data_IF_485668064976
#
_entry.id   IF_485668064976
#
_cell.length_a   1.000
_cell.length_b   1.000
_cell.length_c   1.000
_cell.angle_alpha   90.00
_cell.angle_beta   90.00
_cell.angle_gamma   90.00
#
_symmetry.space_group_name_H-M   'P 1'
#
loop_
_entity.id
_entity.type
_entity.pdbx_description
1 polymer ?
#
# COMPACT_ATOMS: atom_id res chain seq x y z
N UNK A 1 -2.85 -24.94 -2.67
CA UNK A 1 -1.57 -25.08 -2.22
C UNK A 1 -0.38 -23.71 -2.32
N UNK A 2 -0.37 -23.75 -0.55
CA UNK A 2 0.36 -22.70 0.12
C UNK A 2 1.83 -22.65 -0.95
N UNK A 3 2.36 -21.89 -1.62
CA UNK A 3 3.96 -21.71 -1.57
C UNK A 3 4.77 -21.93 -0.59
N UNK A 4 5.39 -22.16 -0.35
CA UNK A 4 7.52 -21.92 0.74
C UNK A 4 7.46 -20.53 1.41
N UNK A 5 7.53 -20.56 2.58
CA UNK A 5 7.42 -19.12 3.13
C UNK A 5 9.13 -18.43 2.58
N UNK A 6 8.84 -17.49 2.05
CA UNK A 6 10.20 -16.23 1.85
C UNK A 6 10.86 -16.39 2.91
N UNK A 7 12.35 -15.86 2.92
CA UNK A 7 13.79 -15.86 3.37
C UNK A 7 13.38 -15.18 4.59
N UNK A 8 11.93 -14.53 4.80
CA UNK A 8 11.54 -13.75 6.14
C UNK A 8 10.55 -14.70 6.70
N UNK A 9 10.44 -15.93 6.43
CA UNK A 9 9.61 -17.33 7.09
C UNK A 9 7.95 -16.86 7.09
N UNK A 10 7.55 -16.07 6.06
CA UNK A 10 6.26 -15.27 6.22
C UNK A 10 5.90 -16.21 4.54
N UNK A 11 4.51 -16.49 4.17
CA UNK A 11 4.27 -17.17 2.88
C UNK A 11 3.27 -16.21 2.30
N UNK A 12 3.11 -16.43 1.05
CA UNK A 12 2.51 -15.67 -0.23
C UNK A 12 1.07 -14.79 0.52
N UNK A 13 0.74 -15.89 1.11
CA UNK A 13 -0.46 -15.90 1.39
C UNK A 13 -1.07 -14.91 2.54
N UNK A 14 -0.50 -15.03 3.43
CA UNK A 14 0.14 -13.66 4.69
C UNK A 14 0.32 -12.58 3.95
N UNK A 15 1.53 -12.49 2.86
CA UNK A 15 1.37 -10.89 2.84
C UNK A 15 -0.11 -10.38 1.44
N UNK A 16 -0.88 -11.74 0.76
CA UNK A 16 -2.04 -10.99 0.53
C UNK A 16 -2.79 -10.61 1.31
N UNK A 17 -3.10 -11.57 2.52
CA UNK A 17 -4.19 -10.55 3.27
C UNK A 17 -4.15 -9.70 4.27
N UNK A 18 -2.56 -9.46 4.40
CA UNK A 18 -2.28 -8.12 4.98
C UNK A 18 -1.76 -6.76 4.27
N UNK A 19 -1.82 -7.22 2.60
CA UNK A 19 -1.85 -5.71 1.93
C UNK A 19 -2.91 -4.53 2.13
N UNK A 20 -3.97 -5.31 2.31
CA UNK A 20 -4.78 -3.74 2.81
C UNK A 20 -4.09 -2.98 3.51
N UNK A 21 -3.85 -3.19 4.84
CA UNK A 21 -3.46 -2.94 5.91
C UNK A 21 -1.72 -1.89 5.53
N UNK A 22 -0.84 -2.81 4.80
CA UNK A 22 0.35 -2.25 4.45
C UNK A 22 0.01 -1.46 3.52
N UNK A 23 -0.47 -1.84 2.49
CA UNK A 23 -0.87 0.08 1.64
C UNK A 23 -1.53 1.16 2.28
N UNK A 24 -2.72 1.11 3.59
CA UNK A 24 -2.90 1.97 4.36
C UNK A 24 -2.25 2.52 5.17
N UNK A 25 -0.71 1.94 5.56
CA UNK A 25 0.29 2.07 5.78
C UNK A 25 1.21 2.64 5.84
N UNK A 26 1.26 2.92 4.31
CA UNK A 26 2.48 3.46 3.66
C UNK A 26 2.08 4.59 2.90
N UNK A 27 2.57 5.61 3.23
CA UNK A 27 2.80 6.98 1.61
C UNK A 27 4.45 6.94 1.29
N UNK A 28 4.30 8.17 0.17
CA UNK A 28 5.53 8.06 -0.21
C UNK A 28 5.74 9.93 -0.30
N UNK A 29 7.22 10.36 -0.19
CA UNK A 29 7.82 10.84 -0.13
C UNK A 29 8.29 11.43 -1.44
N UNK A 30 7.58 12.41 -2.20
CA UNK A 30 7.92 12.89 -3.69
C UNK A 30 9.51 13.52 -3.46
N UNK A 31 10.34 12.96 -4.50
CA UNK A 31 11.84 13.67 -4.32
C UNK A 31 11.32 13.92 -6.03
N UNK A 32 11.77 13.53 -7.07
CA UNK A 32 11.71 13.60 -8.30
C UNK A 32 10.40 13.16 -9.11
N UNK A 33 10.02 12.42 -8.28
CA UNK A 33 8.60 11.68 -8.68
C UNK A 33 8.70 10.65 -9.55
N UNK A 34 10.08 9.98 -10.28
CA UNK A 34 9.91 8.87 -11.35
C UNK A 34 9.97 7.05 -10.85
N UNK A 35 10.02 7.60 -9.74
CA UNK A 35 10.13 6.23 -8.98
C UNK A 35 8.56 6.11 -8.24
N UNK A 36 7.61 6.79 -8.11
CA UNK A 36 6.34 6.65 -8.31
C UNK A 36 5.48 6.46 -9.20
N UNK A 37 4.43 5.69 -9.04
CA UNK A 37 3.45 5.89 -9.78
C UNK A 37 2.14 6.72 -10.05
N UNK A 38 2.15 6.96 -10.66
CA UNK A 38 0.93 8.93 -10.06
C UNK A 38 -0.05 8.27 -10.05
N UNK A 39 -1.26 7.32 -10.32
CA UNK A 39 -2.23 6.65 -10.00
C UNK A 39 -2.26 5.76 -8.93
N UNK A 40 -1.51 4.89 -8.27
CA UNK A 40 -1.65 3.32 -7.88
C UNK A 40 -0.91 3.56 -6.11
N UNK A 41 0.08 4.74 -6.04
CA UNK A 41 1.08 4.74 -5.40
C UNK A 41 0.43 6.62 -4.78
N UNK A 42 0.25 5.95 -3.07
CA UNK A 42 -0.03 7.21 -1.79
C UNK A 42 0.91 8.00 -1.78
N UNK A 43 0.85 8.92 -2.62
CA UNK A 43 2.26 10.09 -2.58
C UNK A 43 1.14 11.48 -2.75
N UNK A 44 -0.47 11.52 -2.38
CA UNK A 44 -0.68 12.68 -2.45
C UNK A 44 -1.49 12.71 -1.72
N UNK A 45 -0.90 13.50 -0.93
CA UNK A 45 -1.33 13.74 1.07
C UNK A 45 -1.56 12.30 2.09
N UNK A 46 -0.68 11.38 1.03
CA UNK A 46 -0.55 9.86 1.79
C UNK A 46 -1.76 8.81 1.36
N UNK A 47 -2.11 9.84 0.23
CA UNK A 47 -3.60 8.57 -0.39
C UNK A 47 -2.95 8.58 -1.55
N UNK A 48 -3.58 7.48 -2.59
CA UNK A 48 -3.17 7.55 -4.38
C UNK A 48 -4.44 8.26 -4.47
N UNK A 49 -4.06 9.19 -5.91
CA UNK A 49 -4.95 9.30 -6.90
C UNK A 49 -6.57 9.13 -6.92
N UNK A 50 -6.39 7.32 -7.21
CA UNK A 50 -7.54 6.49 -7.71
C UNK A 50 -8.43 7.12 -6.55
N UNK A 51 -7.75 6.54 -4.84
CA UNK A 51 -8.85 6.21 -4.04
C UNK A 51 -9.45 7.75 -3.37
N UNK A 52 -8.46 8.47 -3.39
CA UNK A 52 -9.38 9.99 -3.86
C UNK A 52 -10.31 10.43 -4.62
N UNK A 53 -10.88 9.88 -6.00
CA UNK A 53 -11.43 10.25 -7.20
C UNK A 53 -11.99 8.93 -7.48
N UNK A 54 -12.66 8.33 -6.73
CA UNK A 54 -13.22 6.47 -6.89
C UNK A 54 -14.24 6.58 -8.26
N UNK A 55 -15.31 7.77 -8.40
CA UNK A 55 -16.15 8.16 -9.81
C UNK A 55 -15.06 8.11 -10.69
N UNK A 56 -14.18 8.62 -11.01
CA UNK A 56 -13.05 8.66 -12.36
C UNK A 56 -13.02 7.38 -12.52
N UNK A 57 -13.54 7.44 -14.18
CA UNK A 57 -13.30 6.03 -14.98
C UNK A 57 -12.08 6.07 -15.33
N UNK A 58 -11.19 5.52 -15.19
CA UNK A 58 -9.90 5.66 -15.70
C UNK A 58 -9.33 4.60 -16.74
N UNK A 59 -8.72 4.60 -17.77
CA UNK A 59 -7.59 4.12 -18.40
C UNK A 59 -7.23 3.17 -18.30
N UNK A 60 -5.91 3.11 -18.87
CA UNK A 60 -5.05 2.48 -18.89
C UNK A 60 -3.84 3.78 -17.69
N UNK A 61 -4.65 2.46 -16.55
CA UNK A 61 -3.77 3.17 -15.20
C UNK A 61 -1.66 3.06 -14.99
N UNK A 62 -1.68 2.44 -15.49
CA UNK A 62 -0.46 1.75 -15.22
C UNK A 62 1.34 2.01 -15.58
N UNK A 63 0.67 3.26 -16.26
CA UNK A 63 2.25 3.35 -16.96
C UNK A 63 3.31 4.20 -16.99
N UNK A 64 2.49 5.21 -16.17
CA UNK A 64 3.29 6.53 -16.27
C UNK A 64 3.73 7.58 -14.24
N UNK A 65 4.76 7.60 -14.22
CA UNK A 65 5.73 8.23 -13.11
C UNK A 65 4.91 9.53 -12.51
N UNK A 66 4.65 9.96 -11.26
CA UNK A 66 4.68 11.36 -11.30
C UNK A 66 4.94 12.18 -11.81
N UNK A 67 6.34 12.19 -11.63
CA UNK A 67 7.02 13.45 -12.64
C UNK A 67 6.70 13.67 -14.48
N UNK A 68 6.22 12.04 -14.96
CA UNK A 68 5.84 12.52 -16.52
C UNK A 68 4.08 13.04 -16.03
N UNK A 69 3.47 12.43 -15.20
CA UNK A 69 2.26 13.08 -14.86
C UNK A 69 1.94 14.55 -14.79
N UNK A 70 2.52 15.04 -13.38
CA UNK A 70 2.67 16.32 -13.59
C UNK A 70 3.18 17.38 -14.53
N UNK A 71 4.11 16.65 -15.55
CA UNK A 71 4.20 17.53 -16.53
C UNK A 71 3.18 17.70 -17.43
N UNK A 72 2.92 18.74 -17.89
CA UNK A 72 2.18 19.46 -18.53
C UNK A 72 0.52 18.95 -18.62
N UNK A 73 0.24 18.35 -17.27
CA UNK A 73 -1.26 17.82 -17.21
C UNK A 73 -1.40 16.16 -17.70
N UNK A 74 -0.75 15.77 -18.06
CA UNK A 74 -0.47 14.59 -19.06
C UNK A 74 -1.62 13.75 -18.08
N UNK A 75 -1.62 13.32 -16.67
CA UNK A 75 -2.08 12.56 -16.27
C UNK A 75 -3.75 12.73 -16.18
N UNK A 76 -4.12 13.79 -16.29
CA UNK A 76 -5.66 13.89 -17.31
C UNK A 76 -5.56 13.14 -18.96
N UNK A 77 -5.17 12.73 -19.54
CA UNK A 77 -5.34 11.83 -20.40
C UNK A 77 -5.25 10.62 -20.44
N UNK A 78 -5.52 10.32 -19.03
CA UNK A 78 -5.36 8.68 -18.31
C UNK A 78 -7.40 8.70 -17.95
N UNK A 79 -7.86 9.75 -17.64
CA UNK A 79 -9.33 10.05 -17.27
C UNK A 79 -10.78 9.73 -18.39
N UNK A 80 -11.46 9.05 -18.46
CA UNK A 80 -12.45 8.93 -19.44
C UNK A 80 -12.96 10.18 -19.81
N UNK A 81 -13.41 11.31 -20.54
CA UNK A 81 -13.62 12.33 -21.10
C UNK A 81 -15.58 12.03 -20.35
N UNK A 82 -15.92 11.03 -20.82
CA UNK A 82 -17.52 10.41 -19.88
C UNK A 82 -17.81 10.35 -18.40
N UNK A 83 -17.66 11.91 -17.94
CA UNK A 83 -17.65 11.75 -16.53
C UNK A 83 -18.88 12.39 -16.19
N UNK A 84 -19.14 11.51 -14.59
CA UNK A 84 -20.94 11.84 -14.29
C UNK A 84 -20.46 13.07 -13.23
N UNK A 85 -21.77 14.29 -13.02
CA UNK A 85 -21.44 14.55 -11.88
C UNK A 85 -20.57 14.66 -10.85
N UNK A 86 -20.47 13.64 -10.45
CA UNK A 86 -19.90 13.17 -9.08
C UNK A 86 -18.31 13.19 -9.80
N UNK A 87 -17.93 12.87 -10.92
CA UNK A 87 -16.86 12.57 -11.52
C UNK A 87 -16.37 13.82 -11.80
N UNK A 88 -16.70 14.18 -12.40
CA UNK A 88 -16.25 15.90 -12.54
C UNK A 88 -16.16 16.76 -10.98
N UNK A 89 -17.17 16.75 -9.64
CA UNK A 89 -16.39 17.17 -9.08
C UNK A 89 -14.84 16.72 -8.31
N UNK A 90 -14.98 14.99 -7.89
CA UNK A 90 -13.80 14.92 -7.73
C UNK A 90 -12.83 15.00 -8.67
N UNK A 91 -12.51 15.13 -10.31
CA UNK A 91 -11.74 15.76 -10.95
C UNK A 91 -11.21 17.07 -10.55
N UNK A 92 -12.05 17.99 -10.24
CA UNK A 92 -11.70 19.25 -9.82
C UNK A 92 -10.92 19.61 -8.46
N UNK A 93 -11.51 18.52 -7.67
CA UNK A 93 -10.78 18.16 -6.25
C UNK A 93 -9.36 17.74 -6.78
N UNK A 94 -9.28 16.56 -7.42
CA UNK A 94 -7.58 15.97 -7.64
C UNK A 94 -6.92 16.98 -8.50
N UNK A 95 -7.63 17.93 -8.97
CA UNK A 95 -6.64 19.20 -9.89
C UNK A 95 -6.26 20.22 -9.17
N UNK A 96 -6.86 20.67 -8.22
CA UNK A 96 -6.14 21.60 -7.04
C UNK A 96 -5.19 21.31 -6.30
N UNK A 97 -5.45 19.67 -5.81
CA UNK A 97 -4.26 18.93 -5.43
C UNK A 97 -3.20 18.88 -6.15
N UNK A 98 -3.42 18.75 -7.34
CA UNK A 98 -2.19 18.57 -8.01
C UNK A 98 -1.49 19.49 -8.22
N UNK A 99 -2.28 20.58 -8.48
CA UNK A 99 -1.95 21.82 -8.95
C UNK A 99 -0.45 22.46 -7.76
N UNK A 100 -0.69 22.08 -6.52
CA UNK A 100 -0.07 22.58 -5.72
C UNK A 100 1.00 21.62 -5.21
N UNK A 101 1.18 20.66 -5.90
CA UNK A 101 2.40 19.79 -5.70
C UNK A 101 3.77 20.45 -6.64
N UNK A 102 4.61 20.24 -5.78
CA UNK A 102 6.22 21.05 -5.43
C UNK A 102 7.20 19.57 -6.01
N UNK A 103 7.70 19.20 -7.26
CA UNK A 103 8.62 18.17 -7.70
C UNK A 103 9.43 18.70 -6.74
N UNK A 104 10.36 18.01 -5.64
CA UNK A 104 11.70 18.22 -5.63
C UNK A 104 12.97 17.68 -6.61
N UNK A 105 14.07 17.57 -6.44
CA UNK A 105 15.42 17.27 -7.10
C UNK A 105 16.22 15.88 -6.53
N UNK A 106 15.27 15.40 -5.49
CA UNK A 106 15.87 14.09 -4.57
C UNK A 106 15.49 12.66 -4.56
N UNK A 107 15.69 11.83 -4.58
CA UNK A 107 15.11 10.47 -4.72
C UNK A 107 13.83 10.66 -4.00
N UNK A 108 12.98 9.78 -4.94
CA UNK A 108 11.39 9.47 -4.05
C UNK A 108 11.63 8.36 -2.64
N UNK A 109 10.90 8.82 -1.41
CA UNK A 109 11.01 7.79 -0.52
C UNK A 109 9.73 7.00 0.46
N UNK A 110 9.73 5.64 0.36
CA UNK A 110 8.46 5.50 0.86
C UNK A 110 8.46 5.39 2.67
N UNK A 111 7.89 6.11 3.16
CA UNK A 111 7.60 6.19 4.54
C UNK A 111 6.46 5.02 5.23
N UNK A 112 7.10 4.49 6.15
CA UNK A 112 5.69 3.86 6.89
C UNK A 112 5.27 4.57 8.00
N UNK A 113 4.07 4.90 7.82
CA UNK A 113 3.11 6.18 8.83
C UNK A 113 3.20 5.20 10.50
N UNK A 114 2.89 3.92 10.37
CA UNK A 114 2.94 3.43 11.80
C UNK A 114 4.06 2.96 12.79
N UNK A 115 5.02 3.52 12.15
CA UNK A 115 6.18 3.41 13.18
C UNK A 115 6.68 5.03 12.97
N UNK A 116 7.12 5.73 14.05
CA UNK A 116 7.92 6.93 13.97
C UNK A 116 9.36 6.99 13.26
N UNK A 117 9.74 5.96 13.35
CA UNK A 117 11.10 5.49 12.61
C UNK A 117 10.68 5.80 11.55
N UNK A 118 9.59 5.67 10.51
CA UNK A 118 9.10 5.79 9.12
C UNK A 118 9.83 4.78 8.13
N UNK A 119 10.17 3.92 9.07
CA UNK A 119 10.92 2.52 8.12
C UNK A 119 10.16 1.10 8.12
N UNK A 120 9.76 0.71 6.64
CA UNK A 120 9.09 -0.64 7.05
C UNK A 120 9.77 -2.05 7.25
N UNK A 121 9.74 -2.50 8.11
CA UNK A 121 10.25 -3.92 8.90
C UNK A 121 8.83 -4.93 8.52
N UNK A 122 9.28 -6.18 8.15
CA UNK A 122 8.23 -7.18 8.42
C UNK A 122 7.99 -7.45 9.97
N UNK A 123 8.27 -7.32 10.72
CA UNK A 123 8.12 -7.05 12.35
C UNK A 123 6.96 -6.03 12.51
N UNK A 124 6.97 -4.13 12.06
CA UNK A 124 6.07 -3.62 12.13
C UNK A 124 4.90 -3.94 11.53
N UNK A 125 5.33 -4.60 9.86
CA UNK A 125 3.75 -4.85 9.20
C UNK A 125 2.75 -5.94 10.28
N UNK A 126 3.83 -6.97 10.75
CA UNK A 126 3.12 -7.76 11.70
C UNK A 126 2.42 -7.23 12.98
N UNK A 127 2.99 -6.51 13.30
CA UNK A 127 2.51 -5.92 14.57
C UNK A 127 0.86 -4.90 14.47
N UNK A 128 0.92 -4.25 13.21
CA UNK A 128 0.22 -3.74 12.33
C UNK A 128 -1.31 -4.49 12.64
N UNK A 129 -0.55 -5.37 11.75
CA UNK A 129 -1.44 -6.52 11.57
C UNK A 129 -2.48 -7.00 12.81
N UNK A 130 -1.61 -7.40 13.78
CA UNK A 130 -2.23 -8.15 15.01
C UNK A 130 -2.64 -6.69 16.11
N UNK A 131 -2.68 -5.69 16.04
CA UNK A 131 -2.89 -3.95 16.98
C UNK A 131 -4.48 -4.54 16.69
N UNK A 132 -4.73 -4.17 17.97
CA UNK A 132 -5.99 -4.32 18.44
C UNK A 132 -6.31 -5.39 18.79
N UNK A 133 -5.93 -7.12 18.46
CA UNK A 133 -6.70 -7.94 18.91
C UNK A 133 -5.52 -8.64 20.17
N UNK A 134 -6.70 -9.27 20.98
CA UNK A 134 -5.82 -9.31 22.57
C UNK A 134 -4.80 -10.95 22.15
N UNK A 135 -4.38 -10.52 23.16
CA UNK A 135 -3.30 -11.78 23.44
C UNK A 135 -3.78 -12.95 24.08
N UNK A 136 -4.31 -14.01 23.52
CA UNK A 136 -4.45 -14.79 24.03
C UNK A 136 -4.13 -15.56 25.28
N UNK A 137 -4.02 -15.44 26.60
CA UNK A 137 -3.64 -15.68 27.31
C UNK A 137 -2.94 -17.41 27.63
N UNK A 138 -3.48 -17.91 26.70
CA UNK A 138 -3.25 -19.37 26.54
C UNK A 138 -2.28 -19.81 25.92
N UNK A 139 -1.34 -18.89 24.98
CA UNK A 139 -0.29 -18.94 23.86
C UNK A 139 0.83 -19.85 24.40
N UNK A 140 0.73 -19.96 25.67
CA UNK A 140 1.94 -21.05 26.36
C UNK A 140 1.33 -22.56 26.13
N UNK A 141 -0.17 -22.89 26.18
CA UNK A 141 -0.53 -23.63 26.68
C UNK A 141 -0.88 -24.62 25.33
N UNK A 142 -1.25 -23.94 24.69
CA UNK A 142 -1.15 -24.51 23.11
C UNK A 142 0.11 -24.81 22.59
N UNK A 143 1.55 -23.83 22.82
CA UNK A 143 2.77 -24.22 22.39
C UNK A 143 3.71 -24.96 23.29
N UNK A 144 3.06 -25.37 24.66
CA UNK A 144 3.72 -25.60 25.61
C UNK A 144 2.81 -27.39 26.03
N UNK A 145 1.83 -27.43 25.39
CA UNK A 145 1.29 -28.56 24.81
C UNK A 145 1.99 -29.60 24.19
N UNK A 146 2.62 -30.73 25.11
CA UNK A 146 3.19 -31.84 24.62
C UNK A 146 2.31 -33.08 24.31
N UNK A 147 1.69 -32.75 23.84
CA UNK A 147 -0.26 -33.17 22.82
C UNK A 147 0.95 -34.61 21.88
N UNK A 148 1.07 -35.85 22.53
CA UNK A 148 1.97 -36.68 21.96
C UNK A 148 1.42 -37.04 20.67
N UNK A 149 2.45 -36.46 19.82
CA UNK A 149 2.20 -36.79 17.81
C UNK A 149 1.78 -38.28 17.42
N UNK A 150 0.62 -38.68 17.75
CA UNK A 150 -0.27 -39.93 16.71
C UNK A 150 0.71 -40.59 15.67
N UNK A 151 1.99 -40.05 15.64
CA UNK A 151 2.73 -40.57 14.45
C UNK A 151 3.59 -42.00 15.15
N UNK A 152 3.13 -43.10 15.02
CA UNK A 152 3.61 -44.48 15.14
C UNK A 152 4.95 -43.98 13.73
N UNK A 153 6.24 -44.25 14.10
CA UNK A 153 7.79 -44.27 13.46
C UNK A 153 7.81 -45.68 13.76
N UNK A 154 7.89 -46.95 12.05
CA UNK A 154 8.03 -47.93 12.26
C UNK A 154 9.01 -47.58 12.28
N UNK A 155 10.39 -48.75 12.55
CA UNK A 155 11.83 -48.52 12.65
C UNK A 155 12.13 -49.61 11.53
#
# INVERSE_FOLDING_TARGET
MDKCPGPNGFTSRFYAACWPVIKAANSVALGDGRDTTFWLDPWLDGECPKDLAPALVLGNVASFSVAAGCLGNSWTASINPNLSEEGIRQFLLLWDRIANVELGSGVDSFRWNWITTGQFSAKSAYLAFFEGRVEFAGLDLVWSSKAPSRCKFFL
#
